data_IF_667475214865
#
_entry.id   IF_667475214865
#
_cell.length_a   1.000
_cell.length_b   1.000
_cell.length_c   1.000
_cell.angle_alpha   90.00
_cell.angle_beta   90.00
_cell.angle_gamma   90.00
#
_symmetry.space_group_name_H-M   'P 1'
#
loop_
_entity.id
_entity.type
_entity.pdbx_description
1 polymer ?
#
# COMPACT_ATOMS: atom_id res chain seq x y z
N UNK A 1 -14.93 11.87 -1.03
CA UNK A 1 -14.48 11.41 0.41
C UNK A 1 -14.08 9.89 0.19
N UNK A 2 -14.39 9.11 -0.35
CA UNK A 2 -14.61 8.04 -0.65
C UNK A 2 -13.18 7.53 -1.03
N UNK A 3 -12.70 8.48 -2.12
CA UNK A 3 -10.86 8.04 -2.66
C UNK A 3 -10.03 8.58 -1.79
N UNK A 4 -10.40 9.17 -0.50
CA UNK A 4 -9.33 9.59 0.49
C UNK A 4 -8.93 8.47 1.27
N UNK A 5 -9.81 7.68 1.68
CA UNK A 5 -9.95 6.94 2.48
C UNK A 5 -9.23 5.60 1.96
N UNK A 6 -9.86 5.48 0.40
CA UNK A 6 -8.91 4.46 -0.25
C UNK A 6 -7.07 4.60 -0.59
N UNK A 7 -7.01 6.07 -0.83
CA UNK A 7 -5.93 6.47 -0.89
C UNK A 7 -4.72 6.27 0.32
N UNK A 8 -5.54 6.67 2.15
CA UNK A 8 -4.80 6.43 2.45
C UNK A 8 -4.75 4.52 3.28
N UNK A 9 -5.85 4.11 2.56
CA UNK A 9 -5.79 2.26 2.91
C UNK A 9 -4.66 1.93 2.37
N UNK A 10 -4.33 1.95 0.76
CA UNK A 10 -3.66 1.59 -0.04
C UNK A 10 -2.50 1.99 0.30
N UNK A 11 -2.02 2.98 0.88
CA UNK A 11 -0.90 3.70 1.55
C UNK A 11 -0.42 3.10 2.55
N UNK A 12 -1.24 2.58 3.56
CA UNK A 12 -1.15 1.82 4.72
C UNK A 12 -0.64 -0.18 4.34
N UNK A 13 -1.47 -0.19 3.74
CA UNK A 13 -1.08 -1.32 2.97
C UNK A 13 0.35 -1.82 2.96
N UNK A 14 0.52 -1.10 1.78
CA UNK A 14 1.83 -1.00 0.96
C UNK A 14 2.90 -0.52 1.99
N UNK A 15 2.50 0.55 3.26
CA UNK A 15 4.05 0.28 4.09
C UNK A 15 3.74 -0.78 5.15
N UNK A 16 2.72 -1.39 5.36
CA UNK A 16 2.73 -2.80 6.05
C UNK A 16 3.60 -3.94 5.26
N UNK A 17 3.45 -3.78 4.00
CA UNK A 17 4.23 -5.13 3.30
C UNK A 17 5.74 -4.29 3.41
N UNK A 18 6.27 -3.14 2.80
CA UNK A 18 7.66 -2.22 3.57
C UNK A 18 8.09 -2.96 4.86
N UNK A 19 7.29 -2.76 5.98
CA UNK A 19 8.03 -2.92 7.18
C UNK A 19 8.25 -4.58 7.11
N UNK A 20 6.96 -5.78 6.42
CA UNK A 20 7.26 -7.18 6.87
C UNK A 20 8.59 -7.12 5.97
N UNK A 21 9.04 -6.49 4.68
CA UNK A 21 10.28 -7.22 3.73
C UNK A 21 11.48 -6.51 4.80
N UNK A 22 11.44 -5.45 5.58
CA UNK A 22 12.49 -4.78 6.60
C UNK A 22 12.35 -5.58 7.73
N UNK A 23 11.53 -5.95 8.40
CA UNK A 23 11.67 -7.22 9.56
C UNK A 23 12.07 -8.51 9.03
N UNK A 24 11.76 -8.95 8.29
CA UNK A 24 12.94 -10.10 7.10
C UNK A 24 13.88 -10.08 6.84
N UNK A 25 14.37 -8.57 6.58
CA UNK A 25 15.57 -8.64 6.61
C UNK A 25 16.65 -8.03 7.70
N UNK A 26 16.35 -7.74 8.57
CA UNK A 26 16.67 -6.96 10.36
C UNK A 26 16.50 -8.53 10.59
N UNK A 27 15.79 -9.64 10.76
CA UNK A 27 15.67 -10.86 11.19
C UNK A 27 17.02 -12.02 10.53
N UNK A 28 17.31 -11.74 9.16
CA UNK A 28 18.32 -12.19 8.93
C UNK A 28 19.79 -11.64 8.19
N UNK A 29 20.24 -10.65 9.61
CA UNK A 29 20.97 -9.75 8.88
C UNK A 29 22.67 -10.77 9.27
N UNK A 30 22.54 -11.27 10.34
CA UNK A 30 23.46 -12.28 10.86
C UNK A 30 23.53 -13.93 10.03
N UNK A 31 23.00 -13.93 9.22
CA UNK A 31 22.34 -15.44 8.37
C UNK A 31 23.86 -14.90 7.36
N UNK A 32 24.69 -16.14 6.92
CA UNK A 32 25.48 -16.35 5.92
C UNK A 32 25.22 -16.69 4.71
N UNK A 33 25.44 -15.80 3.59
CA UNK A 33 25.26 -15.48 2.52
C UNK A 33 23.74 -15.19 2.21
N UNK A 34 23.09 -14.49 3.24
CA UNK A 34 21.20 -14.00 3.07
C UNK A 34 21.61 -12.52 2.30
N UNK A 35 20.69 -12.45 1.50
CA UNK A 35 20.65 -10.74 0.86
C UNK A 35 19.48 -10.03 1.02
N UNK A 36 19.55 -9.09 1.33
CA UNK A 36 18.24 -8.24 1.32
C UNK A 36 17.22 -8.26 0.30
N UNK A 37 15.89 -8.08 0.58
CA UNK A 37 14.77 -8.27 -0.09
C UNK A 37 14.46 -6.22 -0.12
N UNK A 38 14.16 -5.73 -1.26
CA UNK A 38 13.73 -4.59 -1.44
C UNK A 38 12.33 -4.47 -2.02
N UNK A 39 11.20 -4.23 -1.34
CA UNK A 39 9.99 -3.64 -1.50
C UNK A 39 9.60 -2.36 -2.33
N UNK A 40 9.43 -2.76 -3.61
CA UNK A 40 9.06 -1.77 -4.75
C UNK A 40 7.59 -1.28 -4.68
N UNK A 41 7.32 -0.10 -4.13
CA UNK A 41 5.75 0.60 -5.27
C UNK A 41 5.61 0.69 -6.04
N UNK A 42 4.35 0.92 -6.80
CA UNK A 42 3.94 1.34 -7.94
C UNK A 42 2.52 2.18 -7.81
N UNK A 43 3.06 3.46 -8.49
CA UNK A 43 1.48 4.86 -7.86
C UNK A 43 0.68 4.28 -8.67
N UNK A 44 -0.45 4.44 -8.66
CA UNK A 44 -1.69 4.20 -9.89
C UNK A 44 -1.80 4.95 -10.31
N UNK A 45 -2.18 5.29 -11.72
CA UNK A 45 -2.46 5.86 -13.10
C UNK A 45 -2.85 6.97 -12.61
N UNK A 46 -2.21 8.37 -12.66
CA UNK A 46 -2.64 9.55 -12.33
C UNK A 46 -3.65 10.11 -13.39
N UNK A 47 -4.97 10.45 -12.45
CA UNK A 47 -6.58 11.30 -13.01
C UNK A 47 -5.82 12.11 -13.38
N UNK A 48 -5.91 12.80 -14.84
CA UNK A 48 -5.73 14.67 -14.87
C UNK A 48 -7.48 15.17 -14.42
N UNK A 49 -7.25 16.44 -13.81
CA UNK A 49 -8.20 16.93 -13.66
C UNK A 49 -8.50 18.21 -14.36
N UNK A 50 -9.81 18.05 -15.03
CA UNK A 50 -10.36 19.33 -15.70
C UNK A 50 -10.81 20.05 -14.81
N UNK A 51 -11.03 21.93 -14.97
CA UNK A 51 -11.94 22.38 -14.26
C UNK A 51 -13.27 22.26 -15.44
N UNK A 52 -14.21 21.81 -14.74
CA UNK A 52 -15.90 22.03 -15.24
C UNK A 52 -16.62 23.24 -14.72
N UNK A 53 -16.62 24.03 -16.37
CA UNK A 53 -17.46 25.32 -16.29
C UNK A 53 -16.68 26.22 -15.96
N UNK A 54 -15.29 26.13 -16.63
CA UNK A 54 -14.63 27.39 -16.78
C UNK A 54 -14.71 27.75 -18.81
N UNK A 55 -15.43 28.61 -18.84
CA UNK A 55 -16.24 28.94 -20.16
C UNK A 55 -15.02 29.45 -20.91
N UNK A 56 -13.87 28.48 -21.70
CA UNK A 56 -12.90 28.52 -22.63
C UNK A 56 -13.44 28.55 -23.99
N UNK A 57 -14.55 28.73 -24.03
CA UNK A 57 -15.62 28.69 -25.96
C UNK A 57 -15.14 29.64 -26.31
N UNK A 58 -14.03 29.42 -27.66
CA UNK A 58 -13.54 30.18 -28.90
C UNK A 58 -14.95 30.04 -29.27
N UNK A 59 -15.92 30.59 -29.38
CA UNK A 59 -16.54 30.28 -30.25
C UNK A 59 -16.05 30.78 -32.61
N UNK A 60 -15.90 29.77 -33.36
CA UNK A 60 -15.37 30.55 -34.43
C UNK A 60 -16.43 30.15 -35.21
N UNK A 61 -16.72 30.79 -36.16
CA UNK A 61 -18.05 30.53 -37.03
C UNK A 61 -18.11 29.24 -38.05
N UNK A 62 -17.49 28.34 -37.88
CA UNK A 62 -17.53 27.05 -38.06
C UNK A 62 -17.21 25.85 -36.80
N UNK A 63 -17.42 25.74 -36.30
CA UNK A 63 -17.21 25.45 -34.91
C UNK A 63 -16.82 25.60 -33.15
N UNK A 64 -17.06 24.86 -32.57
CA UNK A 64 -16.75 25.36 -31.19
C UNK A 64 -15.44 23.96 -30.36
N UNK A 65 -14.33 24.67 -30.21
CA UNK A 65 -12.85 24.16 -29.28
C UNK A 65 -13.44 24.18 -27.65
N UNK A 66 -13.68 23.52 -26.93
CA UNK A 66 -13.95 23.48 -25.94
C UNK A 66 -11.82 23.41 -25.36
N UNK A 67 -11.55 23.95 -25.19
CA UNK A 67 -10.25 24.26 -24.15
C UNK A 67 -10.45 24.46 -22.54
N UNK A 68 -11.19 23.16 -22.06
CA UNK A 68 -11.27 22.92 -20.55
C UNK A 68 -9.63 23.30 -20.07
N UNK A 69 -8.95 24.01 -19.08
CA UNK A 69 -7.76 24.29 -18.70
C UNK A 69 -7.70 23.07 -17.91
N UNK A 70 -6.33 22.60 -18.16
CA UNK A 70 -5.73 20.73 -17.61
C UNK A 70 -5.68 21.93 -15.85
N UNK A 71 -6.04 21.85 -14.81
CA UNK A 71 -5.80 22.15 -13.07
C UNK A 71 -4.74 21.56 -12.78
N UNK A 72 -4.61 19.92 -13.20
CA UNK A 72 -3.24 19.22 -12.45
C UNK A 72 -3.76 17.53 -12.84
N UNK A 73 -2.83 16.45 -11.93
CA UNK A 73 -2.94 15.13 -12.17
C UNK A 73 -3.29 14.89 -10.73
N UNK A 74 -4.02 13.96 -10.40
CA UNK A 74 -4.72 13.35 -9.12
C UNK A 74 -4.25 12.25 -8.91
N UNK A 75 -3.29 11.38 -8.04
CA UNK A 75 -2.99 10.20 -7.41
C UNK A 75 -3.93 9.89 -7.17
N UNK A 76 -4.17 8.29 -7.09
CA UNK A 76 -5.84 7.62 -7.05
C UNK A 76 -4.79 6.42 -5.67
N UNK A 77 -3.69 6.33 -5.51
CA UNK A 77 -2.95 5.37 -4.36
C UNK A 77 -1.66 4.95 -5.17
N UNK A 78 -1.15 4.00 -3.92
CA UNK A 78 -0.17 3.03 -4.14
C UNK A 78 -0.52 1.72 -3.72
N UNK A 79 0.06 1.12 -4.61
CA UNK A 79 0.30 -0.33 -4.88
C UNK A 79 1.40 -1.24 -4.11
N UNK A 80 2.00 -2.45 -3.93
CA UNK A 80 2.93 -3.24 -3.94
C UNK A 80 3.28 -3.80 -5.22
N UNK A 81 4.26 -3.39 -6.25
CA UNK A 81 4.21 -3.98 -6.83
C UNK A 81 4.89 -5.36 -7.18
N UNK A 82 6.47 -5.41 -6.17
CA UNK A 82 7.33 -6.67 -6.03
C UNK A 82 8.44 -6.31 -5.05
N UNK A 83 8.64 -7.52 -4.74
CA UNK A 83 9.73 -7.60 -3.43
C UNK A 83 10.77 -8.28 -4.57
N UNK A 84 11.76 -7.65 -4.66
CA UNK A 84 12.88 -8.59 -5.25
C UNK A 84 14.58 -8.41 -4.22
N UNK A 85 15.40 -9.34 -4.62
CA UNK A 85 16.79 -9.67 -3.72
C UNK A 85 17.64 -8.43 -4.30
N UNK A 86 18.37 -8.14 -3.65
CA UNK A 86 19.56 -7.25 -4.43
C UNK A 86 21.06 -8.42 -3.88
N UNK A 87 21.63 -8.46 -4.66
CA UNK A 87 22.78 -9.40 -5.07
C UNK A 87 23.72 -8.62 -5.33
N UNK A 88 24.24 -7.84 -3.99
CA UNK A 88 25.27 -7.48 -3.61
C UNK A 88 26.22 -8.37 -3.00
N UNK A 89 27.54 -8.15 -2.55
CA UNK A 89 28.24 -9.03 -1.56
C UNK A 89 28.02 -8.27 -0.21
N UNK A 90 28.03 -8.75 0.27
CA UNK A 90 28.46 -8.99 2.13
C UNK A 90 29.67 -9.04 2.60
N UNK A 91 29.98 -8.45 3.49
CA UNK A 91 31.47 -8.55 3.59
C UNK A 91 31.33 -9.97 4.53
N UNK A 92 33.00 -10.08 4.12
CA UNK A 92 33.32 -11.69 4.59
C UNK A 92 34.21 -11.23 5.71
N UNK A 93 33.66 -12.53 6.47
CA UNK A 93 34.09 -13.17 8.05
C UNK A 93 35.27 -14.38 7.82
N UNK A 94 36.28 -14.43 8.39
CA UNK A 94 37.26 -15.07 8.20
C UNK A 94 36.65 -16.01 9.40
N UNK A 95 37.13 -17.06 9.05
CA UNK A 95 36.34 -18.45 10.49
C UNK A 95 37.77 -19.59 10.80
N UNK A 96 38.85 -18.96 10.12
CA UNK A 96 39.91 -20.34 10.42
C UNK A 96 40.19 -21.47 10.26
N UNK A 97 38.97 -22.04 9.82
CA UNK A 97 38.74 -23.21 9.42
C UNK A 97 38.59 -23.34 7.92
N UNK A 98 39.75 -24.28 7.14
CA UNK A 98 40.21 -24.69 5.98
C UNK A 98 38.39 -25.63 5.49
N UNK A 99 38.26 -25.89 6.78
CA UNK A 99 36.96 -27.05 6.22
C UNK A 99 35.97 -26.22 6.37
N UNK A 100 35.03 -25.12 6.18
CA UNK A 100 33.83 -24.45 6.48
C UNK A 100 33.07 -25.16 5.30
N UNK A 101 32.53 -26.48 5.59
CA UNK A 101 31.61 -27.47 4.17
C UNK A 101 31.23 -28.60 5.42
N UNK A 102 30.30 -28.13 5.98
CA UNK A 102 29.74 -29.21 6.97
C UNK A 102 28.71 -30.89 6.80
N UNK A 103 29.81 -31.69 6.86
CA UNK A 103 29.81 -32.65 6.74
C UNK A 103 28.78 -33.28 7.67
N UNK A 104 27.35 -33.15 6.79
CA UNK A 104 26.46 -33.94 8.22
C UNK A 104 25.43 -34.85 7.03
N UNK A 105 25.91 -36.62 6.99
CA UNK A 105 25.22 -37.54 6.19
C UNK A 105 25.55 -38.02 4.99
N UNK A 106 26.19 -39.06 5.16
CA UNK A 106 26.43 -40.04 3.54
C UNK A 106 27.87 -39.88 3.43
N UNK A 107 28.36 -40.40 3.83
CA UNK A 107 30.07 -40.72 3.43
C UNK A 107 30.44 -40.23 2.42
N UNK A 108 31.18 -39.04 2.33
CA UNK A 108 32.21 -38.45 1.00
C UNK A 108 31.42 -37.60 0.35
N UNK A 109 29.91 -37.62 0.05
CA UNK A 109 29.53 -36.11 -0.67
C UNK A 109 29.84 -34.79 0.07
N UNK A 110 30.37 -33.41 -0.44
CA UNK A 110 30.39 -32.38 -0.26
C UNK A 110 28.90 -32.02 0.06
N UNK A 111 28.41 -31.24 1.40
CA UNK A 111 27.58 -30.90 1.86
C UNK A 111 27.67 -29.19 2.30
N UNK A 112 26.58 -28.61 1.40
CA UNK A 112 26.22 -27.11 1.89
C UNK A 112 25.83 -27.00 3.38
N UNK A 113 26.23 -25.54 4.10
CA UNK A 113 25.89 -25.88 5.63
C UNK A 113 24.45 -26.18 5.58
N UNK A 114 23.35 -26.29 4.39
CA UNK A 114 22.03 -26.52 4.58
C UNK A 114 21.70 -27.91 4.07
N UNK A 115 23.02 -29.04 4.33
CA UNK A 115 22.98 -30.00 3.87
C UNK A 115 22.55 -30.83 2.71
N UNK A 116 22.88 -29.67 1.17
CA UNK A 116 22.59 -29.81 -0.02
C UNK A 116 24.42 -30.31 -0.96
N UNK A 117 24.07 -31.46 -1.49
CA UNK A 117 25.47 -31.61 -1.92
C UNK A 117 25.39 -30.82 -3.08
N UNK A 118 27.19 -30.39 -3.44
CA UNK A 118 27.84 -29.73 -4.00
C UNK A 118 27.93 -30.42 -5.01
N UNK A 119 27.47 -29.70 -6.40
CA UNK A 119 27.73 -30.75 -7.32
C UNK A 119 29.02 -29.59 -8.08
N UNK A 120 30.18 -30.67 -9.15
CA UNK A 120 30.63 -30.58 -9.91
C UNK A 120 30.27 -30.01 -11.39
N UNK A 121 31.23 -29.49 -12.05
CA UNK A 121 30.92 -29.04 -13.57
C UNK A 121 30.37 -30.50 -14.25
N UNK A 122 30.77 -31.92 -13.77
CA UNK A 122 30.21 -32.37 -14.68
C UNK A 122 28.80 -33.07 -13.84
N UNK A 123 28.32 -31.85 -13.15
CA UNK A 123 26.87 -32.46 -12.37
C UNK A 123 26.75 -33.58 -11.69
N UNK A 124 27.68 -34.07 -11.06
CA UNK A 124 27.69 -35.15 -10.02
C UNK A 124 28.36 -34.86 -8.48
N UNK A 125 27.33 -34.91 -7.18
CA UNK A 125 28.20 -34.56 -6.59
C UNK A 125 29.18 -34.71 -6.00
N UNK A 126 30.12 -34.02 -5.91
CA UNK A 126 31.88 -34.06 -5.02
C UNK A 126 32.02 -34.81 -3.84
N UNK A 127 32.82 -35.96 -3.97
CA UNK A 127 32.70 -37.20 -3.21
C UNK A 127 34.41 -37.10 -2.44
N UNK A 128 34.70 -36.36 -1.38
CA UNK A 128 35.70 -35.90 -0.76
C UNK A 128 35.97 -36.91 0.23
N UNK A 129 37.76 -36.93 0.87
CA UNK A 129 37.64 -37.66 2.24
C UNK A 129 37.73 -36.78 2.85
N UNK A 130 37.11 -36.58 4.44
CA UNK A 130 37.34 -35.67 5.31
C UNK A 130 38.46 -35.15 5.82
N UNK A 131 38.33 -33.92 5.56
CA UNK A 131 40.00 -33.12 6.11
C UNK A 131 41.45 -33.39 4.83
N UNK A 132 40.66 -33.48 3.92
CA UNK A 132 42.12 -34.05 2.46
C UNK A 132 41.50 -33.32 1.04
N UNK A 133 40.73 -32.29 1.56
CA UNK A 133 40.69 -31.24 0.11
C UNK A 133 41.16 -29.51 0.93
N UNK A 134 42.25 -29.09 -0.47
CA UNK A 134 41.97 -27.81 -0.41
C UNK A 134 40.99 -27.13 -1.63
N UNK A 135 40.84 -26.07 -1.92
CA UNK A 135 39.76 -25.34 -2.81
C UNK A 135 40.70 -24.53 -3.29
N UNK A 136 41.46 -24.06 -4.72
CA UNK A 136 42.15 -23.15 -5.29
C UNK A 136 41.43 -22.48 -5.59
N UNK A 137 42.30 -21.14 -5.84
CA UNK A 137 41.32 -19.57 -6.10
C UNK A 137 40.58 -19.80 -7.43
N UNK A 138 40.85 -20.58 -8.43
CA UNK A 138 39.90 -20.77 -9.38
C UNK A 138 38.67 -21.79 -9.17
N UNK A 139 38.45 -22.34 -7.62
CA UNK A 139 37.44 -23.09 -7.55
C UNK A 139 37.56 -24.63 -7.94
N UNK A 140 38.86 -24.94 -8.22
CA UNK A 140 39.00 -26.35 -8.34
C UNK A 140 39.44 -27.33 -6.88
N UNK A 141 38.90 -28.24 -6.46
CA UNK A 141 38.65 -28.82 -5.07
C UNK A 141 40.40 -29.95 -5.75
N UNK A 142 41.48 -29.58 -5.00
CA UNK A 142 43.05 -30.65 -4.82
C UNK A 142 42.70 -31.34 -3.62
N UNK A 143 43.39 -32.60 -3.99
CA UNK A 143 43.49 -33.36 -2.86
C UNK A 143 44.96 -34.24 -3.01
N UNK A 144 45.04 -34.57 -1.65
CA UNK A 144 46.40 -35.45 -1.90
C UNK A 144 46.06 -36.97 -1.83
N UNK A 145 46.46 -37.48 -2.81
CA UNK A 145 46.36 -39.03 -3.43
C UNK A 145 47.05 -39.77 -2.15
N UNK A 146 47.85 -39.36 -1.97
CA UNK A 146 48.70 -40.32 -0.18
C UNK A 146 48.02 -40.49 0.67
N UNK A 147 46.83 -39.81 0.81
CA UNK A 147 46.09 -40.24 2.34
C UNK A 147 44.79 -40.80 1.77
N UNK A 148 44.33 -41.74 0.34
CA UNK A 148 43.29 -41.77 -0.20
C UNK A 148 43.00 -43.37 0.13
N UNK A 149 43.84 -44.18 0.29
CA UNK A 149 43.99 -45.29 0.57
C UNK A 149 43.43 -45.87 2.03
N UNK A 150 43.46 -45.33 3.00
CA UNK A 150 42.77 -45.72 4.53
C UNK A 150 41.81 -45.19 4.64
N UNK A 151 40.31 -46.01 4.93
CA UNK A 151 39.17 -45.07 4.98
C UNK A 151 38.83 -44.18 5.95
N UNK A 152 39.86 -44.69 7.15
CA UNK A 152 39.83 -44.80 8.80
C UNK A 152 40.80 -43.90 9.33
N UNK A 153 41.40 -43.36 8.55
CA UNK A 153 42.46 -42.70 9.48
C UNK A 153 41.99 -41.23 8.77
N UNK A 154 41.97 -40.14 9.94
CA UNK A 154 42.07 -38.95 9.67
C UNK A 154 43.63 -38.68 9.41
N UNK A 155 43.54 -37.51 8.81
CA UNK A 155 45.12 -36.66 8.53
C UNK A 155 45.18 -35.67 9.66
N UNK A 156 46.15 -35.79 9.79
CA UNK A 156 46.48 -33.99 10.79
C UNK A 156 46.63 -32.84 9.93
N UNK A 157 46.11 -32.10 10.14
CA UNK A 157 47.09 -31.02 9.66
C UNK A 157 48.29 -30.46 9.24
N UNK A 158 49.17 -31.20 10.23
CA UNK A 158 50.51 -30.70 9.98
C UNK A 158 51.01 -32.36 9.67
N UNK A 159 50.31 -32.96 9.14
CA UNK A 159 50.65 -34.62 8.06
C UNK A 159 50.85 -34.04 7.10
N UNK A 160 49.98 -33.37 6.13
CA UNK A 160 49.37 -33.45 4.60
C UNK A 160 50.56 -31.81 4.47
N UNK A 161 52.30 -32.53 3.75
CA UNK A 161 53.13 -31.69 3.21
C UNK A 161 52.10 -31.32 1.82
N UNK A 162 51.65 -31.44 1.14
CA UNK A 162 50.71 -30.96 -0.07
C UNK A 162 51.33 -31.32 -1.36
N UNK A 163 52.49 -31.92 -1.14
CA UNK A 163 53.68 -32.21 -1.99
C UNK A 163 53.26 -32.57 -3.83
N UNK A 164 51.79 -33.56 -3.85
CA UNK A 164 51.16 -34.24 -4.75
C UNK A 164 49.92 -33.67 -4.61
N UNK A 165 49.37 -32.77 -5.26
CA UNK A 165 48.17 -32.30 -4.90
C UNK A 165 47.38 -32.75 -6.37
N UNK A 166 46.33 -33.34 -6.39
CA UNK A 166 45.63 -33.83 -7.95
C UNK A 166 44.29 -33.49 -8.06
N UNK A 167 43.89 -32.83 -9.24
CA UNK A 167 42.45 -32.11 -9.18
C UNK A 167 41.44 -33.34 -9.46
N UNK A 168 40.59 -33.42 -8.54
CA UNK A 168 40.00 -33.96 -8.44
C UNK A 168 38.19 -33.53 -9.04
N UNK A 169 37.72 -32.31 -8.93
CA UNK A 169 36.92 -32.03 -9.77
C UNK A 169 36.65 -30.15 -8.95
N UNK A 170 36.15 -29.26 -9.86
CA UNK A 170 36.01 -28.25 -10.22
C UNK A 170 34.09 -27.68 -9.58
N UNK A 171 34.22 -27.24 -9.15
CA UNK A 171 33.25 -26.59 -8.17
C UNK A 171 32.59 -25.55 -9.12
N UNK A 172 30.98 -26.42 -9.75
CA UNK A 172 29.77 -25.22 -10.39
C UNK A 172 29.27 -24.27 -9.97
N UNK A 173 29.42 -23.48 -10.84
CA UNK A 173 29.53 -21.18 -10.23
C UNK A 173 28.39 -21.55 -11.54
N UNK A 174 27.24 -21.14 -11.01
CA UNK A 174 26.14 -20.70 -11.95
C UNK A 174 26.20 -19.28 -12.13
N UNK A 175 25.15 -18.33 -13.41
CA UNK A 175 24.99 -17.13 -13.69
C UNK A 175 24.03 -17.24 -14.07
N UNK A 176 23.14 -15.89 -13.40
CA UNK A 176 21.76 -16.14 -13.78
C UNK A 176 21.95 -14.74 -15.26
N UNK A 177 21.35 -14.94 -16.45
CA UNK A 177 20.89 -13.75 -17.46
C UNK A 177 20.62 -12.52 -16.47
N UNK A 178 19.22 -12.56 -15.90
CA UNK A 178 18.36 -11.71 -14.94
C UNK A 178 18.54 -12.17 -13.35
N UNK A 179 19.57 -11.79 -12.14
CA UNK A 179 18.98 -12.02 -10.82
C UNK A 179 18.07 -11.77 -10.28
N UNK A 180 17.86 -10.60 -10.44
CA UNK A 180 16.12 -10.11 -10.06
C UNK A 180 15.22 -11.19 -9.91
N UNK A 181 15.01 -11.96 -11.16
CA UNK A 181 13.88 -12.86 -11.36
C UNK A 181 14.15 -14.06 -10.91
N UNK A 182 15.35 -14.69 -9.58
CA UNK A 182 15.69 -15.71 -9.83
C UNK A 182 14.18 -15.88 -8.27
N UNK A 183 14.19 -17.19 -8.21
CA UNK A 183 12.87 -16.98 -6.91
C UNK A 183 13.42 -17.94 -5.93
N UNK A 184 13.26 -17.41 -4.18
CA UNK A 184 13.29 -18.16 -2.73
C UNK A 184 13.24 -19.33 -3.11
N UNK A 185 13.79 -20.27 -2.81
CA UNK A 185 13.27 -21.84 -2.11
C UNK A 185 13.15 -21.61 -0.88
N UNK A 186 13.80 -20.83 -0.42
CA UNK A 186 14.22 -21.45 1.43
C UNK A 186 15.96 -21.34 1.67
N UNK A 187 16.40 -20.97 2.96
CA UNK A 187 18.11 -20.65 2.85
C UNK A 187 18.65 -19.68 2.48
N UNK A 188 19.62 -20.14 1.97
CA UNK A 188 20.56 -19.37 0.91
C UNK A 188 20.22 -19.47 -1.14
N UNK A 189 18.89 -20.45 -0.70
CA UNK A 189 18.79 -20.91 -2.17
C UNK A 189 18.27 -20.34 -2.95
N UNK A 190 18.04 -20.54 -4.42
CA UNK A 190 17.31 -19.90 -5.73
C UNK A 190 17.08 -20.98 -6.26
N UNK A 191 16.23 -20.83 -6.92
CA UNK A 191 15.74 -21.70 -8.72
C UNK A 191 15.77 -20.97 -9.66
N UNK A 192 15.77 -21.23 -11.22
CA UNK A 192 15.64 -20.45 -12.35
C UNK A 192 13.99 -20.36 -12.38
N UNK A 193 13.55 -19.26 -12.56
CA UNK A 193 12.05 -18.99 -13.39
C UNK A 193 12.57 -19.18 -14.95
N UNK A 194 11.20 -18.96 -15.45
CA UNK A 194 11.64 -18.95 -17.13
C UNK A 194 11.99 -17.53 -17.26
N UNK A 195 11.50 -16.19 -16.55
CA UNK A 195 12.00 -15.09 -16.93
C UNK A 195 13.56 -14.81 -16.10
N UNK A 196 13.97 -15.32 -15.33
CA UNK A 196 15.10 -14.94 -14.81
C UNK A 196 16.22 -15.98 -16.21
N UNK A 197 15.91 -16.69 -17.04
CA UNK A 197 16.83 -17.56 -17.81
C UNK A 197 17.03 -18.73 -17.19
N UNK A 198 17.57 -19.68 -18.13
CA UNK A 198 18.58 -20.46 -17.38
C UNK A 198 20.32 -20.75 -16.75
N UNK A 199 19.96 -21.19 -15.63
CA UNK A 199 21.24 -21.03 -15.08
C UNK A 199 22.67 -21.63 -15.79
N UNK A 200 23.25 -20.88 -16.09
CA UNK A 200 24.51 -20.90 -17.65
C UNK A 200 26.03 -21.19 -16.20
N UNK A 201 26.67 -21.72 -16.80
CA UNK A 201 27.80 -22.26 -16.43
C UNK A 201 28.62 -20.77 -16.53
N UNK A 202 29.50 -20.52 -15.10
CA UNK A 202 30.27 -19.40 -15.18
C UNK A 202 31.99 -19.65 -15.74
N UNK A 203 31.68 -19.68 -17.20
CA UNK A 203 33.19 -19.68 -17.99
C UNK A 203 33.84 -18.72 -18.15
N UNK A 204 35.01 -18.76 -18.55
CA UNK A 204 36.40 -17.86 -18.45
C UNK A 204 36.31 -16.21 -17.36
N UNK A 205 36.77 -15.34 -17.67
CA UNK A 205 37.00 -14.28 -16.94
C UNK A 205 36.30 -13.59 -15.35
N UNK A 206 34.67 -14.05 -15.93
CA UNK A 206 33.51 -13.63 -15.74
C UNK A 206 33.49 -14.52 -13.68
N UNK A 207 34.00 -15.74 -14.29
CA UNK A 207 34.29 -16.53 -12.70
C UNK A 207 34.77 -16.19 -11.46
N UNK A 208 33.70 -15.81 -10.68
CA UNK A 208 34.20 -15.27 -9.51
C UNK A 208 34.96 -16.36 -8.71
N UNK A 209 36.02 -15.71 -8.19
CA UNK A 209 37.10 -16.07 -7.32
C UNK A 209 36.65 -17.00 -6.14
N UNK A 210 37.13 -18.31 -5.80
CA UNK A 210 36.44 -18.82 -4.47
C UNK A 210 37.53 -18.87 -3.78
N UNK A 211 37.52 -17.82 -2.37
CA UNK A 211 38.53 -18.07 -0.82
C UNK A 211 38.14 -19.38 0.42
N UNK A 212 38.80 -19.69 0.57
CA UNK A 212 38.59 -20.81 1.67
C UNK A 212 38.82 -20.32 2.73
N UNK A 213 38.20 -20.55 3.53
CA UNK A 213 38.26 -20.27 5.24
C UNK A 213 37.63 -18.85 5.36
N UNK A 214 36.61 -18.06 4.68
CA UNK A 214 35.86 -17.03 4.82
C UNK A 214 34.27 -17.76 4.35
N UNK A 215 33.27 -16.63 5.24
CA UNK A 215 31.93 -16.95 5.61
C UNK A 215 31.76 -15.69 4.53
N UNK A 216 30.77 -15.73 3.55
CA UNK A 216 29.87 -14.07 3.60
C UNK A 216 29.25 -14.17 4.29
N UNK A 217 29.01 -12.63 5.03
CA UNK A 217 27.70 -12.54 5.77
C UNK A 217 26.82 -11.89 4.86
N UNK A 218 25.53 -11.35 6.16
CA UNK A 218 24.63 -10.96 4.90
C UNK A 218 24.63 -9.53 4.62
N UNK A 219 24.30 -8.76 3.56
CA UNK A 219 24.33 -7.86 2.98
C UNK A 219 23.56 -6.66 3.46
N UNK A 220 22.78 -7.04 4.42
CA UNK A 220 21.89 -6.16 5.17
C UNK A 220 22.81 -5.33 6.17
N UNK A 221 22.70 -4.02 6.33
CA UNK A 221 22.62 -3.39 7.88
C UNK A 221 21.60 -2.63 8.46
N UNK A 222 21.82 -3.42 9.30
CA UNK A 222 20.88 -3.49 10.76
C UNK A 222 20.27 -1.98 11.51
N UNK A 223 21.41 -0.94 11.49
CA UNK A 223 21.33 0.18 11.72
C UNK A 223 20.13 0.87 10.30
N UNK A 224 20.59 0.55 9.21
CA UNK A 224 19.83 1.15 8.36
C UNK A 224 18.60 0.60 8.38
N UNK A 225 18.09 -0.71 8.45
CA UNK A 225 16.72 -0.95 8.59
C UNK A 225 16.50 -0.75 9.93
N UNK A 226 16.58 -0.72 10.85
CA UNK A 226 15.97 0.18 11.66
C UNK A 226 15.46 0.90 11.66
N UNK A 227 16.61 2.24 11.19
CA UNK A 227 16.13 3.69 11.11
C UNK A 227 14.61 3.43 9.80
N UNK A 228 14.43 2.64 8.44
CA UNK A 228 13.64 2.58 7.80
C UNK A 228 12.88 2.12 8.71
N UNK A 229 12.74 1.24 9.15
CA UNK A 229 10.94 0.64 10.27
C UNK A 229 10.94 1.64 11.19
N UNK A 230 11.59 2.91 11.60
CA UNK A 230 11.14 3.89 12.34
C UNK A 230 10.03 4.91 11.07
N UNK A 231 11.39 5.30 9.84
CA UNK A 231 10.43 5.75 9.26
C UNK A 231 9.33 5.57 8.56
N UNK A 232 9.01 4.11 8.15
CA UNK A 232 7.62 3.40 8.09
C UNK A 232 6.66 3.14 9.09
N UNK A 233 7.09 2.92 9.94
CA UNK A 233 6.14 3.17 11.20
C UNK A 233 5.37 4.75 11.40
N UNK A 234 6.14 5.90 10.96
CA UNK A 234 5.68 7.19 11.19
C UNK A 234 4.77 7.72 9.94
N UNK A 235 5.52 6.97 8.63
CA UNK A 235 3.95 6.83 7.59
C UNK A 235 3.13 6.01 7.67
N UNK A 236 3.21 5.04 8.29
CA UNK A 236 1.67 4.47 8.68
C UNK A 236 0.75 4.83 9.27
N UNK A 237 1.44 5.19 10.35
CA UNK A 237 1.04 6.56 11.21
C UNK A 237 0.17 7.54 11.26
N UNK A 238 0.99 8.23 9.98
CA UNK A 238 0.17 9.46 9.50
C UNK A 238 -0.87 9.09 8.50
N UNK A 239 -0.52 7.96 7.71
CA UNK A 239 -2.09 7.41 7.12
C UNK A 239 -2.81 6.71 7.65
N UNK A 240 -2.87 6.22 9.09
CA UNK A 240 -3.58 5.54 10.05
C UNK A 240 -4.54 7.16 10.43
N UNK A 241 -3.51 8.15 11.21
CA UNK A 241 -4.17 9.73 11.14
C UNK A 241 -5.21 10.26 10.17
N UNK A 242 -4.91 10.03 8.74
CA UNK A 242 -5.61 10.68 7.91
C UNK A 242 -6.97 9.61 7.07
N UNK A 243 -7.09 8.64 8.02
CA UNK A 243 -8.49 7.93 8.16
C UNK A 243 -8.86 8.10 8.92
N UNK A 244 -8.81 8.41 10.30
CA UNK A 244 -9.69 8.72 11.96
C UNK A 244 -9.89 10.52 11.94
N UNK A 245 -9.37 11.17 10.64
CA UNK A 245 -9.74 12.73 9.91
C UNK A 245 -10.44 12.72 9.09
N UNK A 246 -10.83 11.51 8.36
CA UNK A 246 -11.65 11.47 7.43
C UNK A 246 -13.24 10.75 8.33
N UNK A 247 -12.68 10.11 9.04
CA UNK A 247 -14.25 9.02 9.66
C UNK A 247 -14.87 10.20 10.62
N UNK A 248 -13.96 11.10 11.20
CA UNK A 248 -14.17 12.50 12.46
C UNK A 248 -15.14 13.90 10.96
N UNK A 249 -14.68 13.71 10.08
CA UNK A 249 -15.29 14.50 8.94
C UNK A 249 -16.85 13.95 8.59
N UNK A 250 -16.52 12.62 7.95
CA UNK A 250 -17.60 12.44 7.81
C UNK A 250 -19.20 12.19 8.58
N UNK A 251 -18.65 11.54 10.30
CA UNK A 251 -19.56 12.29 10.73
C UNK A 251 -19.58 13.61 11.93
N UNK A 252 -18.72 14.20 11.44
CA UNK A 252 -19.19 15.60 11.35
C UNK A 252 -19.82 16.15 10.70
N UNK A 253 -19.94 15.99 9.43
CA UNK A 253 -20.93 15.83 7.90
C UNK A 253 -22.25 15.85 8.21
N UNK A 254 -22.12 14.55 8.65
CA UNK A 254 -23.15 13.75 8.65
C UNK A 254 -23.88 14.63 10.28
N UNK A 255 -23.72 14.88 10.76
CA UNK A 255 -24.33 15.66 11.81
C UNK A 255 -24.84 17.00 11.49
N UNK A 256 -23.77 18.03 10.83
CA UNK A 256 -24.12 18.91 10.48
C UNK A 256 -25.84 18.87 9.42
N UNK A 257 -25.71 17.69 8.53
CA UNK A 257 -27.03 17.63 7.82
C UNK A 257 -28.25 17.17 8.42
N UNK A 258 -28.12 16.62 9.50
CA UNK A 258 -28.92 16.23 10.87
C UNK A 258 -29.41 17.76 11.38
N UNK A 259 -28.76 18.18 11.65
CA UNK A 259 -28.35 19.79 12.04
C UNK A 259 -28.92 20.90 10.87
N UNK A 260 -29.53 21.06 9.85
CA UNK A 260 -29.87 21.61 8.96
C UNK A 260 -31.34 21.20 8.60
N UNK A 261 -31.13 19.78 9.00
CA UNK A 261 -32.57 19.47 8.85
C UNK A 261 -33.42 19.72 10.13
N UNK A 262 -33.30 19.76 11.15
CA UNK A 262 -33.25 19.87 12.17
C UNK A 262 -34.03 21.44 12.42
N UNK A 263 -32.88 22.27 12.04
CA UNK A 263 -33.26 23.55 11.79
C UNK A 263 -34.62 24.14 10.69
N UNK A 264 -34.36 23.18 9.68
CA UNK A 264 -35.55 23.06 8.65
C UNK A 264 -36.90 23.38 9.41
N UNK A 265 -37.17 22.24 9.67
CA UNK A 265 -38.66 21.89 10.37
C UNK A 265 -38.76 22.54 11.72
N UNK A 266 -38.41 22.83 12.49
CA UNK A 266 -37.93 24.04 13.69
C UNK A 266 -38.56 25.56 12.88
N UNK A 267 -37.84 25.52 11.66
CA UNK A 267 -38.68 26.69 11.06
C UNK A 267 -40.02 26.52 10.41
N UNK A 268 -40.50 25.43 10.17
CA UNK A 268 -41.38 25.26 9.81
C UNK A 268 -42.79 24.85 10.79
N UNK A 269 -42.03 24.43 11.82
CA UNK A 269 -42.86 24.37 13.10
C UNK A 269 -43.32 25.86 13.77
N UNK A 270 -42.10 26.75 13.89
CA UNK A 270 -42.40 28.14 14.02
C UNK A 270 -43.34 28.99 13.14
N UNK A 271 -43.65 28.70 11.72
CA UNK A 271 -44.70 28.88 10.90
C UNK A 271 -45.73 28.25 10.34
N UNK A 272 -46.00 27.54 11.47
CA UNK A 272 -47.58 27.05 11.10
C UNK A 272 -48.42 27.86 11.29
N UNK A 273 -48.64 28.59 11.96
CA UNK A 273 -49.70 29.66 11.77
C UNK A 273 -49.50 30.74 11.30
N UNK A 274 -48.51 30.93 10.55
CA UNK A 274 -48.40 32.07 9.51
C UNK A 274 -48.60 31.56 8.47
N UNK A 275 -49.65 33.10 8.13
CA UNK A 275 -50.52 32.62 6.54
C UNK A 275 -49.34 33.15 5.62
N UNK A 276 -49.10 32.26 4.66
CA UNK A 276 -48.94 32.26 3.30
C UNK A 276 -47.49 31.42 3.44
N UNK A 277 -46.90 31.03 4.65
CA UNK A 277 -45.62 30.17 4.87
C UNK A 277 -45.54 28.57 3.42
N UNK A 278 -44.90 28.73 3.21
CA UNK A 278 -45.11 27.27 2.39
C UNK A 278 -43.71 26.12 3.15
N UNK A 279 -44.34 25.12 3.06
CA UNK A 279 -43.20 24.11 4.32
C UNK A 279 -41.94 24.16 2.79
N UNK A 280 -40.63 24.30 3.98
CA UNK A 280 -39.34 23.66 3.12
C UNK A 280 -38.80 22.45 3.33
N UNK A 281 -38.15 21.70 2.73
CA UNK A 281 -38.12 20.20 2.81
C UNK A 281 -36.37 20.72 2.76
N UNK A 282 -35.31 19.70 3.38
CA UNK A 282 -33.66 20.13 3.64
C UNK A 282 -33.55 18.63 2.71
N UNK A 283 -33.11 18.76 1.09
CA UNK A 283 -32.37 17.70 -0.05
C UNK A 283 -31.02 18.09 0.19
N UNK A 284 -30.46 16.61 0.68
CA UNK A 284 -29.09 16.69 0.86
C UNK A 284 -28.68 15.52 -0.69
N UNK A 285 -27.75 16.12 -1.24
CA UNK A 285 -26.85 15.74 -2.79
C UNK A 285 -25.61 15.25 -2.52
N UNK A 286 -25.17 14.73 -2.36
CA UNK A 286 -23.90 14.15 -2.65
C UNK A 286 -23.25 14.80 -4.06
N UNK A 287 -22.24 15.59 -3.77
CA UNK A 287 -21.60 16.37 -4.80
C UNK A 287 -21.27 16.32 -5.90
N UNK A 288 -21.19 14.79 -6.16
CA UNK A 288 -20.73 13.62 -7.28
C UNK A 288 -21.48 13.44 -8.55
N UNK A 289 -22.37 13.54 -8.75
CA UNK A 289 -23.38 13.14 -9.94
C UNK A 289 -24.17 14.25 -9.72
N UNK A 290 -24.38 14.91 -11.15
CA UNK A 290 -25.73 15.38 -12.17
C UNK A 290 -26.45 16.52 -11.16
N UNK A 291 -25.88 17.60 -11.91
CA UNK A 291 -27.22 18.37 -11.22
C UNK A 291 -28.08 18.34 -12.41
N UNK A 292 -29.41 17.55 -11.47
CA UNK A 292 -31.28 17.89 -11.36
C UNK A 292 -31.69 19.02 -11.10
N UNK A 293 -31.85 19.42 -12.54
CA UNK A 293 -32.76 20.67 -11.52
C UNK A 293 -34.13 20.65 -11.23
N UNK A 294 -34.09 20.19 -9.95
CA UNK A 294 -35.11 20.03 -8.82
C UNK A 294 -35.69 21.45 -8.57
N UNK A 295 -36.77 21.39 -8.06
CA UNK A 295 -37.80 22.72 -8.14
C UNK A 295 -37.63 23.42 -6.64
N UNK A 296 -36.63 23.28 -5.83
CA UNK A 296 -36.17 23.42 -5.04
C UNK A 296 -34.88 24.87 -5.02
N UNK A 297 -35.17 25.44 -5.80
CA UNK A 297 -34.58 26.56 -6.38
C UNK A 297 -34.84 27.85 -5.82
N UNK A 298 -35.80 28.23 -5.32
CA UNK A 298 -36.44 29.31 -4.61
C UNK A 298 -35.85 29.94 -3.20
N UNK A 299 -35.66 31.00 -3.77
CA UNK A 299 -34.22 31.38 -2.26
C UNK A 299 -35.13 32.56 -1.26
N UNK A 300 -35.78 32.49 -0.56
CA UNK A 300 -36.10 33.19 0.77
C UNK A 300 -36.22 34.13 1.11
N UNK A 301 -36.32 35.42 0.72
CA UNK A 301 -36.14 37.48 1.15
C UNK A 301 -36.65 37.61 2.00
N UNK A 302 -37.50 36.80 2.74
CA UNK A 302 -38.32 36.90 4.06
C UNK A 302 -39.53 37.51 3.89
N UNK A 303 -40.61 37.85 4.67
CA UNK A 303 -42.05 38.24 4.42
C UNK A 303 -42.85 37.45 3.91
N UNK A 304 -42.45 35.59 3.35
CA UNK A 304 -43.05 34.95 2.62
C UNK A 304 -42.78 35.32 1.03
N UNK A 305 -41.45 36.56 0.72
CA UNK A 305 -41.19 36.73 -0.74
C UNK A 305 -39.73 35.80 -0.94
N UNK A 306 -40.34 35.19 -2.13
CA UNK A 306 -38.96 34.34 -3.03
C UNK A 306 -38.50 34.98 -4.33
N UNK A 307 -36.83 35.02 -4.22
CA UNK A 307 -36.52 35.03 -5.66
C UNK A 307 -36.11 33.79 -6.48
N UNK A 308 -36.27 34.16 -7.75
CA UNK A 308 -35.80 32.75 -8.52
C UNK A 308 -34.20 32.88 -8.30
N UNK A 309 -33.57 31.62 -8.72
CA UNK A 309 -32.38 30.97 -8.92
C UNK A 309 -32.72 30.46 -10.16
N UNK A 310 -31.30 30.61 -10.62
CA UNK A 310 -31.03 29.38 -11.78
C UNK A 310 -31.43 28.04 -11.70
N UNK A 311 -31.37 27.17 -10.53
CA UNK A 311 -32.54 26.25 -10.61
C UNK A 311 -33.99 26.46 -10.45
N UNK A 312 -34.53 27.16 -10.43
CA UNK A 312 -35.67 27.68 -10.79
C UNK A 312 -36.74 28.33 -11.91
N UNK A 313 -35.57 28.43 -12.61
CA UNK A 313 -35.88 28.95 -14.15
C UNK A 313 -36.56 30.39 -14.12
N UNK A 314 -37.28 31.02 -15.01
CA UNK A 314 -37.19 32.33 -14.79
C UNK A 314 -38.86 32.69 -14.53
N UNK A 315 -39.12 33.60 -13.94
CA UNK A 315 -40.22 33.67 -12.72
C UNK A 315 -41.37 33.78 -14.42
N UNK A 316 -42.48 33.04 -14.67
CA UNK A 316 -43.84 33.16 -15.68
C UNK A 316 -44.71 34.22 -14.65
N UNK A 317 -45.47 35.44 -15.12
CA UNK A 317 -46.38 36.09 -14.79
C UNK A 317 -47.68 35.75 -15.56
N UNK A 318 -48.70 35.41 -14.55
CA UNK A 318 -49.86 34.64 -15.55
C UNK A 318 -51.13 35.56 -14.68
N UNK A 319 -52.33 35.81 -15.07
CA UNK A 319 -53.26 36.31 -14.57
C UNK A 319 -53.78 34.81 -13.53
N UNK A 320 -54.03 35.12 -12.72
CA UNK A 320 -54.89 34.46 -11.73
C UNK A 320 -56.59 33.54 -12.51
N UNK A 321 -56.38 32.24 -12.23
CA UNK A 321 -57.21 31.50 -13.11
C UNK A 321 -56.89 31.38 -14.35
N UNK A 322 -56.15 31.25 -14.79
CA UNK A 322 -55.23 30.17 -16.25
C UNK A 322 -53.87 30.22 -16.15
N UNK A 323 -53.74 29.08 -16.78
CA UNK A 323 -52.50 28.12 -16.61
C UNK A 323 -52.17 27.28 -15.15
N UNK A 324 -52.83 27.00 -14.69
CA UNK A 324 -52.63 26.62 -13.36
C UNK A 324 -52.58 27.06 -12.16
N UNK A 325 -52.76 28.58 -12.12
CA UNK A 325 -52.09 29.21 -11.23
C UNK A 325 -53.71 29.37 -10.44
N UNK A 326 -53.60 29.49 -9.32
CA UNK A 326 -54.82 29.18 -7.94
C UNK A 326 -55.94 30.45 -8.53
N UNK A 327 -56.99 30.59 -7.96
CA UNK A 327 -57.98 31.46 -7.41
C UNK A 327 -57.43 32.20 -6.24
N UNK A 328 -57.90 33.64 -6.63
CA UNK A 328 -58.04 34.88 -5.58
C UNK A 328 -59.20 34.89 -5.26
N UNK A 329 -59.46 34.51 -3.66
CA UNK A 329 -60.69 35.01 -2.63
C UNK A 329 -60.36 35.97 -2.31
N UNK A 330 -61.23 37.09 -2.12
CA UNK A 330 -60.93 38.60 -1.41
C UNK A 330 -61.97 38.30 0.04
N UNK A 331 -60.76 38.48 0.95
CA UNK A 331 -61.57 38.39 2.66
C UNK A 331 -60.71 37.51 2.59
N UNK A 332 -60.15 36.26 2.18
CA UNK A 332 -59.63 35.20 2.98
C UNK A 332 -57.57 35.49 2.95
N UNK A 333 -57.32 34.55 4.11
CA UNK A 333 -55.80 34.14 4.16
C UNK A 333 -55.26 33.48 3.82
N UNK A 334 -54.31 32.85 3.19
CA UNK A 334 -53.65 31.52 2.77
C UNK A 334 -53.03 30.84 4.17
N UNK A 335 -53.48 29.70 4.65
CA UNK A 335 -53.18 29.23 5.77
C UNK A 335 -51.62 28.31 5.31
N UNK A 336 -50.56 28.26 6.40
CA UNK A 336 -49.54 27.51 6.04
C UNK A 336 -50.06 26.09 5.89
N UNK A 337 -49.51 25.13 4.77
CA UNK A 337 -49.16 24.10 4.36
C UNK A 337 -48.40 23.12 5.40
N UNK A 338 -48.24 23.54 6.48
CA UNK A 338 -47.44 22.90 7.52
C UNK A 338 -48.15 21.96 8.07
N UNK A 339 -48.35 20.84 8.60
CA UNK A 339 -48.71 19.96 9.53
C UNK A 339 -48.01 19.77 11.01
N UNK A 340 -48.62 20.31 12.07
CA UNK A 340 -47.72 20.26 13.71
C UNK A 340 -47.41 18.93 13.78
N UNK A 341 -48.88 17.97 13.66
CA UNK A 341 -47.82 16.49 14.27
C UNK A 341 -46.71 15.75 13.17
N UNK A 342 -46.86 16.08 11.65
CA UNK A 342 -46.16 15.43 11.10
C UNK A 342 -44.63 16.34 11.38
N UNK A 343 -44.24 17.26 11.75
CA UNK A 343 -43.38 18.25 11.58
C UNK A 343 -42.81 17.50 13.25
N UNK A 344 -43.80 17.37 14.06
CA UNK A 344 -43.11 17.10 15.49
C UNK A 344 -42.29 15.43 15.70
N UNK A 345 -43.10 14.34 14.63
CA UNK A 345 -42.79 13.37 14.55
C UNK A 345 -41.58 13.45 13.42
N UNK A 346 -41.56 14.17 12.46
CA UNK A 346 -40.48 14.33 11.21
C UNK A 346 -39.26 14.72 12.49
N UNK A 347 -39.36 15.86 13.57
CA UNK A 347 -38.05 16.34 14.89
C UNK A 347 -37.71 14.99 15.52
N UNK A 348 -38.71 14.59 15.84
CA UNK A 348 -37.90 13.53 16.66
C UNK A 348 -37.33 12.07 16.15
N UNK A 349 -37.72 11.79 14.51
CA UNK A 349 -36.79 11.11 14.17
C UNK A 349 -35.61 11.76 13.72
N UNK A 350 -35.46 12.92 13.61
CA UNK A 350 -34.57 13.61 12.94
C UNK A 350 -33.04 13.97 14.34
N UNK A 351 -34.22 14.19 15.51
CA UNK A 351 -33.12 14.12 16.80
C UNK A 351 -32.74 12.64 17.08
N UNK A 352 -33.29 12.10 17.27
CA UNK A 352 -32.85 10.06 16.84
C UNK A 352 -31.60 10.08 16.54
N UNK A 353 -31.77 10.15 15.00
CA UNK A 353 -30.98 10.08 13.94
C UNK A 353 -29.46 11.04 14.43
N UNK A 354 -29.84 12.15 15.04
CA UNK A 354 -28.41 13.47 15.54
C UNK A 354 -28.20 12.55 16.81
N UNK A 355 -28.87 12.02 18.05
CA UNK A 355 -28.56 11.44 18.81
C UNK A 355 -27.43 10.22 18.36
N UNK A 356 -28.06 9.28 17.85
CA UNK A 356 -27.37 8.31 17.09
C UNK A 356 -25.96 8.59 16.92
N UNK A 357 -26.02 9.66 15.71
CA UNK A 357 -24.83 9.74 14.77
C UNK A 357 -23.81 10.40 16.10
N UNK A 358 -23.90 11.43 17.35
CA UNK A 358 -23.40 12.19 18.34
C UNK A 358 -22.68 10.88 19.03
N UNK A 359 -23.40 10.10 19.33
CA UNK A 359 -23.02 8.49 20.47
C UNK A 359 -22.21 7.87 19.49
N UNK A 360 -22.23 7.69 18.32
CA UNK A 360 -20.96 7.16 17.43
C UNK A 360 -19.93 7.72 17.22
N UNK A 361 -19.97 9.16 16.63
CA UNK A 361 -18.41 9.82 16.96
C UNK A 361 -18.46 9.91 17.93
N UNK A 362 -18.71 10.17 19.45
CA UNK A 362 -18.17 9.95 20.68
C UNK A 362 -17.46 8.82 21.37
N UNK A 363 -18.47 7.61 20.61
CA UNK A 363 -17.72 5.96 20.60
C UNK A 363 -16.40 5.80 19.92
N UNK A 364 -16.23 6.70 18.55
CA UNK A 364 -14.98 6.54 18.16
C UNK A 364 -13.84 7.67 18.60
N UNK A 365 -14.05 8.83 19.33
CA UNK A 365 -13.32 9.42 20.00
C UNK A 365 -12.68 9.04 21.05
N UNK A 366 -13.29 7.71 21.85
CA UNK A 366 -13.13 7.27 22.82
C UNK A 366 -12.04 5.57 22.65
N UNK A 367 -12.34 5.39 21.36
CA UNK A 367 -11.59 4.31 20.72
C UNK A 367 -10.62 4.60 20.09
N UNK A 368 -10.63 5.67 20.24
CA UNK A 368 -8.92 7.08 19.99
C UNK A 368 -8.38 7.15 20.67
N UNK A 369 -8.57 7.58 22.05
CA UNK A 369 -8.39 7.58 23.38
C UNK A 369 -7.49 6.46 24.01
N UNK A 370 -8.21 4.97 23.73
CA UNK A 370 -7.63 4.17 24.34
C UNK A 370 -6.82 3.58 23.41
N UNK A 371 -6.41 3.60 22.32
CA UNK A 371 -5.44 3.19 21.44
C UNK A 371 -4.45 4.19 21.64
N UNK A 372 -4.41 5.61 22.06
CA UNK A 372 -3.71 5.99 22.01
C UNK A 372 -2.59 6.36 23.45
N UNK A 373 -3.32 5.60 24.58
CA UNK A 373 -3.27 5.47 25.67
C UNK A 373 -2.22 4.10 25.82
N UNK A 374 -2.62 2.86 24.72
CA UNK A 374 -1.63 2.04 24.69
C UNK A 374 -0.48 2.08 23.74
N UNK A 375 -0.42 3.01 23.12
CA UNK A 375 0.70 3.49 22.59
C UNK A 375 1.66 4.22 23.58
N UNK A 376 1.58 4.60 24.80
CA UNK A 376 1.60 5.64 25.58
C UNK A 376 2.58 4.43 26.59
N UNK A 377 2.06 3.29 26.74
CA UNK A 377 2.90 2.07 27.63
C UNK A 377 3.68 1.21 26.87
#
# INVERSE_FOLDING_TARGET
MIRGLYTAASGMVAQQHKLDTLSNNLANVDLTGYKADIAVQKSFPELLIRRLNDDGLFNFPQGCLETAPVVGKLGTGIEHNESFTVFSQGSLRETGNSFDFALEGVEGVLLSKEGYPVLGESGMPIHVKLNNFTVNSQGQILHNPLYQEDPKRLVGFMENDWQETQILDTLKIVNFQRPRYAKKEGGSLWYATETSGSASLSQGENRPVVRQGFTETSNVNAVQEMVRMICVNRAYEANQKTIATHDALLAASGMTGQQFNMDTISNNLSNVNTTGFKKVRAEFEDLLYQTIQTAAGLTAVGQNCFKSTIASGEAIGATPSKEGMGLINQGFLEMSNVSVVQEMVNMIVAQRAYEINSKAVQTSDAMLGIANNLKAR
#
